data_IF_194127876770
#
_entry.id   IF_194127876770
#
_cell.length_a   1.000
_cell.length_b   1.000
_cell.length_c   1.000
_cell.angle_alpha   90.00
_cell.angle_beta   90.00
_cell.angle_gamma   90.00
#
_symmetry.space_group_name_H-M   'P 1'
#
loop_
_entity.id
_entity.type
_entity.pdbx_description
1 polymer ?
#
# COMPACT_ATOMS: atom_id res chain seq x y z
N UNK A 1 -8.64 29.83 76.95
CA UNK A 1 -8.26 31.14 76.76
C UNK A 1 -6.72 31.39 76.82
N UNK A 2 -5.88 31.44 75.91
CA UNK A 2 -6.39 32.02 74.43
C UNK A 2 -5.62 31.24 73.24
N UNK A 3 -5.98 30.45 72.37
CA UNK A 3 -6.34 31.64 70.91
C UNK A 3 -5.51 32.21 70.27
N UNK A 4 -5.36 31.25 69.08
CA UNK A 4 -4.75 31.84 67.71
C UNK A 4 -3.52 32.95 67.39
N UNK A 5 -3.19 32.54 66.00
CA UNK A 5 -2.50 34.10 65.04
C UNK A 5 -1.29 34.12 65.54
N UNK A 6 -0.65 34.60 64.74
CA UNK A 6 -0.30 33.93 62.99
C UNK A 6 1.01 33.66 62.77
N UNK A 7 1.07 32.44 61.88
CA UNK A 7 2.12 32.07 60.48
C UNK A 7 1.15 32.06 59.61
N UNK A 8 1.45 33.84 59.03
CA UNK A 8 1.49 34.04 57.62
C UNK A 8 2.71 33.64 57.44
N UNK A 9 2.50 32.40 56.52
CA UNK A 9 3.28 31.79 55.08
C UNK A 9 2.27 32.71 54.30
N UNK A 10 2.43 33.79 52.97
CA UNK A 10 1.81 33.81 52.09
C UNK A 10 1.64 33.11 51.50
N UNK A 11 0.65 32.99 50.59
CA UNK A 11 0.11 32.07 49.05
C UNK A 11 0.90 32.90 48.10
N UNK A 12 0.59 31.79 46.89
CA UNK A 12 0.64 32.48 45.61
C UNK A 12 2.87 31.82 45.85
N UNK A 13 3.04 31.13 44.88
CA UNK A 13 2.62 30.87 43.68
C UNK A 13 2.48 29.50 43.44
N UNK A 14 1.55 28.77 42.35
CA UNK A 14 1.44 27.87 41.77
C UNK A 14 2.82 27.16 41.00
N UNK A 15 2.06 25.70 41.34
CA UNK A 15 2.98 24.49 40.19
C UNK A 15 2.86 25.05 39.20
N UNK A 16 3.98 24.86 38.72
CA UNK A 16 3.44 24.98 37.28
C UNK A 16 3.34 23.79 36.70
N UNK A 17 2.28 23.07 36.70
CA UNK A 17 1.76 22.29 35.69
C UNK A 17 2.67 21.63 34.39
N UNK A 18 3.38 21.15 34.57
CA UNK A 18 3.81 20.53 32.67
C UNK A 18 2.50 20.22 32.01
N UNK A 19 2.77 21.67 31.39
CA UNK A 19 1.37 21.75 30.32
C UNK A 19 2.28 21.26 29.06
N UNK A 20 1.66 19.63 28.90
CA UNK A 20 2.41 19.48 27.41
C UNK A 20 1.70 20.09 26.52
N UNK A 21 2.29 20.69 26.05
CA UNK A 21 2.14 21.20 24.49
C UNK A 21 1.93 20.59 23.54
N UNK A 22 0.92 20.42 23.22
CA UNK A 22 0.45 19.72 22.01
C UNK A 22 1.89 19.65 21.05
N UNK A 23 2.95 18.64 21.04
CA UNK A 23 3.62 19.20 19.91
C UNK A 23 3.22 19.29 18.69
N UNK A 24 3.16 20.23 18.00
CA UNK A 24 3.03 20.17 16.61
C UNK A 24 3.23 19.34 15.74
N UNK A 25 2.37 17.88 15.68
CA UNK A 25 2.50 17.38 14.63
C UNK A 25 2.14 17.86 13.22
N UNK A 26 1.28 18.73 13.24
CA UNK A 26 1.04 19.84 11.97
C UNK A 26 2.45 21.00 11.38
N UNK A 27 4.22 20.30 12.42
CA UNK A 27 5.69 21.07 11.64
C UNK A 27 5.74 20.60 10.39
N UNK A 28 7.02 20.90 10.12
CA UNK A 28 7.70 20.45 8.58
C UNK A 28 7.50 18.80 8.13
N UNK A 29 7.12 17.94 9.65
CA UNK A 29 6.77 16.46 9.10
C UNK A 29 5.68 16.21 8.74
N UNK A 30 4.32 16.98 9.10
CA UNK A 30 3.16 17.22 8.51
C UNK A 30 3.19 17.47 7.12
N UNK A 31 3.37 18.52 6.60
CA UNK A 31 3.78 19.30 5.32
C UNK A 31 4.35 17.47 4.53
N UNK A 32 5.34 16.85 5.00
CA UNK A 32 6.19 15.74 4.19
C UNK A 32 5.44 14.85 4.49
N UNK A 33 4.60 14.44 5.35
CA UNK A 33 3.77 13.06 5.15
C UNK A 33 2.66 13.97 3.97
N UNK A 34 2.13 14.95 4.35
CA UNK A 34 0.72 15.46 3.10
C UNK A 34 1.52 15.54 1.70
N UNK A 35 2.92 15.71 1.43
CA UNK A 35 3.32 15.32 0.23
C UNK A 35 3.54 14.26 -0.36
N UNK A 36 3.87 12.97 0.47
CA UNK A 36 3.71 11.69 -0.14
C UNK A 36 2.09 11.32 -0.04
N UNK A 37 1.34 11.57 0.82
CA UNK A 37 -0.29 11.14 0.50
C UNK A 37 -0.25 12.00 -0.78
N UNK A 38 -0.31 13.11 -1.15
CA UNK A 38 -0.89 13.44 -2.86
C UNK A 38 -0.30 12.63 -3.50
N UNK A 39 1.30 12.57 -3.68
CA UNK A 39 2.28 11.56 -4.93
C UNK A 39 1.51 10.20 -4.41
N UNK A 40 1.02 9.66 -3.75
CA UNK A 40 0.32 8.24 -3.98
C UNK A 40 -0.93 8.26 -4.55
N UNK A 41 -1.69 8.97 -3.82
CA UNK A 41 -3.63 9.42 -4.41
C UNK A 41 -3.22 9.35 -6.17
N UNK A 42 -1.79 10.47 -6.48
CA UNK A 42 -1.92 10.89 -8.06
C UNK A 42 -1.47 9.12 -9.04
N UNK A 43 -0.30 8.35 -7.87
CA UNK A 43 0.18 7.52 -8.63
C UNK A 43 -1.20 5.89 -8.41
N UNK A 44 -2.25 5.80 -7.17
CA UNK A 44 -3.32 5.22 -7.61
C UNK A 44 -4.00 5.66 -8.56
N UNK A 45 -4.48 6.55 -8.88
CA UNK A 45 -5.06 7.26 -9.93
C UNK A 45 -4.65 7.12 -11.46
N UNK A 46 -3.20 7.23 -11.42
CA UNK A 46 -2.93 6.93 -12.63
C UNK A 46 -3.10 5.28 -12.94
N UNK A 47 -2.67 4.16 -11.90
CA UNK A 47 -2.67 3.19 -11.95
C UNK A 47 -3.99 2.59 -12.37
N UNK A 48 -4.98 3.05 -11.73
CA UNK A 48 -6.51 3.04 -12.01
C UNK A 48 -6.95 3.17 -13.35
N UNK A 49 -6.56 4.33 -13.71
CA UNK A 49 -6.63 4.54 -15.40
C UNK A 49 -6.12 3.69 -16.61
N UNK A 50 -4.61 3.62 -16.08
CA UNK A 50 -3.65 1.75 -16.78
C UNK A 50 -4.73 0.45 -16.36
N UNK A 51 -5.29 0.36 -15.44
CA UNK A 51 -6.31 -0.95 -15.21
C UNK A 51 -8.04 -0.77 -16.31
N UNK A 52 -8.04 0.41 -16.11
CA UNK A 52 -9.14 0.29 -17.35
C UNK A 52 -8.85 0.20 -18.78
N UNK A 53 -7.57 1.03 -19.05
CA UNK A 53 -7.35 1.07 -20.73
C UNK A 53 -7.22 -0.78 -20.79
N UNK A 54 -6.40 -1.01 -19.99
CA UNK A 54 -5.87 -2.84 -20.00
C UNK A 54 -7.41 -2.97 -20.04
N UNK A 55 -7.96 -3.48 -19.61
CA UNK A 55 -9.53 -4.12 -19.59
C UNK A 55 -10.20 -3.68 -21.20
N UNK A 56 -10.07 -2.51 -21.30
CA UNK A 56 -10.75 -2.62 -22.75
C UNK A 56 -10.03 -2.51 -23.81
N UNK A 57 -8.76 -2.99 -23.80
CA UNK A 57 -7.84 -3.80 -24.62
C UNK A 57 -8.06 -5.48 -24.62
N UNK A 58 -8.75 -6.33 -23.67
CA UNK A 58 -9.19 -7.42 -23.38
C UNK A 58 -10.71 -7.50 -23.60
N UNK A 59 -11.39 -6.33 -23.49
CA UNK A 59 -12.70 -6.26 -23.91
C UNK A 59 -12.55 -6.79 -25.18
N UNK A 60 -11.86 -5.81 -26.30
CA UNK A 60 -11.78 -5.85 -27.59
C UNK A 60 -11.64 -7.23 -28.21
N UNK A 61 -10.49 -7.60 -27.34
CA UNK A 61 -9.43 -8.70 -27.78
C UNK A 61 -11.10 -10.03 -27.60
N UNK A 62 -11.32 -10.02 -27.07
CA UNK A 62 -13.01 -10.57 -26.65
C UNK A 62 -14.27 -10.17 -27.74
N UNK A 63 -14.50 -9.23 -28.15
CA UNK A 63 -15.38 -8.81 -29.15
C UNK A 63 -14.58 -9.87 -30.53
N UNK A 64 -13.31 -9.29 -30.62
CA UNK A 64 -12.65 -10.14 -32.12
C UNK A 64 -12.74 -11.70 -31.87
N UNK A 65 -12.83 -12.79 -30.55
CA UNK A 65 -13.18 -13.80 -30.64
C UNK A 65 -12.17 -14.51 -29.98
N UNK A 66 -10.90 -13.17 -29.25
CA UNK A 66 -9.95 -14.05 -28.85
C UNK A 66 -10.25 -14.68 -26.91
N UNK A 67 -9.82 -15.97 -26.64
CA UNK A 67 -9.54 -16.28 -25.31
C UNK A 67 -8.59 -15.21 -24.41
N UNK A 68 -9.52 -14.20 -23.47
CA UNK A 68 -8.72 -13.55 -22.87
C UNK A 68 -8.13 -14.04 -21.09
N UNK A 69 -8.81 -15.20 -21.01
CA UNK A 69 -8.19 -16.08 -19.90
C UNK A 69 -6.69 -16.77 -20.69
N UNK A 70 -6.51 -17.50 -21.86
CA UNK A 70 -5.47 -17.86 -22.07
C UNK A 70 -4.53 -16.49 -22.53
N UNK A 71 -5.17 -15.36 -23.19
CA UNK A 71 -4.39 -14.36 -23.16
C UNK A 71 -3.27 -13.77 -22.05
N UNK A 72 -4.33 -13.80 -20.73
CA UNK A 72 -3.24 -13.48 -19.18
C UNK A 72 -2.35 -14.44 -19.06
N UNK A 73 -3.00 -15.74 -19.32
CA UNK A 73 -1.46 -17.03 -18.71
C UNK A 73 -0.44 -16.39 -20.14
N UNK A 74 -0.65 -16.18 -21.20
CA UNK A 74 0.55 -16.06 -22.16
C UNK A 74 1.62 -14.99 -21.45
N UNK A 75 0.60 -13.48 -21.57
CA UNK A 75 1.50 -12.61 -21.06
C UNK A 75 2.08 -12.74 -19.49
N UNK A 76 1.49 -13.59 -18.66
CA UNK A 76 2.53 -14.43 -17.50
C UNK A 76 3.56 -15.20 -17.97
N UNK A 77 3.32 -16.12 -18.95
CA UNK A 77 4.70 -16.56 -19.53
C UNK A 77 5.47 -16.17 -20.18
N UNK A 78 5.24 -14.69 -20.45
CA UNK A 78 6.29 -13.71 -21.26
C UNK A 78 6.90 -13.11 -20.37
N UNK A 79 6.75 -13.03 -19.05
CA UNK A 79 7.59 -12.52 -17.75
C UNK A 79 8.28 -13.23 -16.95
N UNK A 80 7.87 -14.15 -17.47
CA UNK A 80 8.96 -15.50 -16.89
C UNK A 80 10.69 -15.08 -17.75
N UNK A 81 11.66 -15.62 -17.50
CA UNK A 81 12.79 -15.89 -17.92
C UNK A 81 12.65 -17.27 -18.97
N UNK A 82 13.32 -17.18 -19.88
CA UNK A 82 13.70 -18.54 -20.99
C UNK A 82 13.71 -19.57 -20.28
N UNK A 83 14.74 -19.46 -19.82
CA UNK A 83 14.81 -21.09 -18.80
C UNK A 83 13.88 -21.27 -18.02
N UNK A 84 13.90 -20.25 -17.01
CA UNK A 84 12.63 -20.94 -16.05
C UNK A 84 11.52 -21.50 -16.65
N UNK A 85 10.79 -20.92 -18.30
CA UNK A 85 9.84 -21.46 -19.03
C UNK A 85 9.92 -22.68 -19.37
N UNK A 86 11.29 -22.90 -20.21
CA UNK A 86 11.64 -24.14 -20.48
C UNK A 86 11.69 -24.86 -19.75
N UNK A 87 12.52 -24.77 -18.59
CA UNK A 87 12.55 -25.79 -17.09
C UNK A 87 11.20 -26.39 -16.46
N UNK A 88 10.07 -25.45 -16.66
CA UNK A 88 8.28 -25.56 -16.01
C UNK A 88 7.89 -26.37 -16.86
N UNK A 89 8.11 -26.53 -18.37
CA UNK A 89 7.36 -26.79 -19.58
C UNK A 89 7.98 -28.27 -19.73
N UNK A 90 9.45 -28.45 -19.27
CA UNK A 90 9.71 -29.88 -19.13
C UNK A 90 9.09 -30.70 -18.11
N UNK A 91 9.32 -30.16 -16.87
CA UNK A 91 8.33 -30.57 -15.42
C UNK A 91 7.14 -31.14 -15.86
N UNK A 92 6.43 -30.13 -16.29
CA UNK A 92 4.99 -30.14 -16.80
C UNK A 92 5.12 -31.73 -17.42
N UNK A 93 5.59 -31.63 -18.99
CA UNK A 93 5.63 -32.62 -19.74
C UNK A 93 5.75 -34.22 -18.96
N UNK A 94 6.85 -34.15 -17.87
CA UNK A 94 7.16 -35.14 -17.41
C UNK A 94 6.55 -35.58 -16.68
N UNK A 95 5.34 -34.84 -15.87
CA UNK A 95 4.21 -35.34 -14.77
C UNK A 95 3.14 -35.44 -15.53
N UNK A 96 2.80 -34.56 -16.99
CA UNK A 96 1.44 -35.30 -17.67
C UNK A 96 2.21 -36.86 -18.00
N UNK A 97 3.23 -37.22 -19.04
CA UNK A 97 3.98 -38.21 -19.23
C UNK A 97 3.29 -39.25 -18.31
N UNK A 98 3.60 -39.35 -16.72
CA UNK A 98 3.76 -40.04 -15.48
C UNK A 98 2.07 -40.33 -14.80
N UNK A 99 1.17 -39.66 -15.69
CA UNK A 99 -0.06 -39.74 -15.24
C UNK A 99 -0.84 -40.03 -16.72
N UNK A 100 -0.18 -40.11 -17.84
CA UNK A 100 -1.24 -40.72 -19.44
C UNK A 100 -1.89 -39.03 -19.66
N UNK A 101 -1.39 -38.36 -19.81
CA UNK A 101 -2.23 -36.88 -20.49
C UNK A 101 -1.65 -36.64 -21.87
N UNK A 102 -0.22 -37.33 -22.00
CA UNK A 102 0.07 -36.99 -23.56
C UNK A 102 0.14 -38.31 -24.27
#
# INVERSE_FOLDING_TARGET
MTEAALNSYTSDDTKQADEGKPQEVGGVTGQRLRAFLERIERLEEEKSALAEDIKEVFGEAKAHGFDVKTMRKVIRLRKLDADKRQEEEALLETYMAAIGMV
#
